data_IF_230474009278
#
_entry.id   IF_230474009278
#
_cell.length_a   1.000
_cell.length_b   1.000
_cell.length_c   1.000
_cell.angle_alpha   90.00
_cell.angle_beta   90.00
_cell.angle_gamma   90.00
#
_symmetry.space_group_name_H-M   'P 1'
#
loop_
_entity.id
_entity.type
_entity.pdbx_description
1 polymer ?
#
# COMPACT_ATOMS: atom_id res chain seq x y z
N UNK A 1 -1.64 -4.94 10.96
CA UNK A 1 -2.51 -5.86 11.79
C UNK A 1 -3.27 -5.18 12.79
N UNK A 2 -2.87 -4.44 13.48
CA UNK A 2 -3.45 -3.58 14.82
C UNK A 2 -4.42 -2.39 14.06
N UNK A 3 -4.08 -1.72 12.88
CA UNK A 3 -4.73 -0.96 11.92
C UNK A 3 -6.07 -1.58 11.61
N UNK A 4 -6.34 -2.95 11.26
CA UNK A 4 -7.44 -3.86 10.71
C UNK A 4 -8.38 -4.03 11.70
N UNK A 5 -7.73 -4.57 12.87
CA UNK A 5 -8.55 -5.26 14.19
C UNK A 5 -9.11 -3.95 14.45
N UNK A 6 -8.50 -3.09 14.83
CA UNK A 6 -9.33 -1.61 15.43
C UNK A 6 -10.39 -0.95 14.40
N UNK A 7 -10.09 -0.96 12.97
CA UNK A 7 -11.51 -1.00 12.02
C UNK A 7 -12.59 -1.60 12.19
N UNK A 8 -11.77 -3.28 12.36
CA UNK A 8 -13.15 -4.40 12.53
C UNK A 8 -14.02 -3.86 13.98
N UNK A 9 -13.25 -4.21 14.67
CA UNK A 9 -13.76 -3.72 16.11
C UNK A 9 -15.26 -2.28 16.05
N UNK A 10 -14.76 -1.60 15.15
CA UNK A 10 -15.56 -0.76 14.99
C UNK A 10 -15.59 0.95 14.88
N UNK A 11 -13.90 1.09 15.56
CA UNK A 11 -13.32 2.77 15.61
C UNK A 11 -13.29 2.86 14.13
N UNK A 12 -13.42 4.26 14.08
CA UNK A 12 -13.12 5.22 12.98
C UNK A 12 -11.81 5.04 11.98
N UNK A 13 -10.77 4.38 12.32
CA UNK A 13 -9.57 4.46 12.02
C UNK A 13 -9.66 4.11 9.92
N UNK A 14 -10.74 3.99 8.93
CA UNK A 14 -10.81 3.40 8.50
C UNK A 14 -11.00 4.66 7.50
N UNK A 15 -10.88 4.83 5.87
CA UNK A 15 -10.83 6.25 5.49
C UNK A 15 -12.21 7.21 5.45
N UNK A 16 -12.53 8.42 5.42
CA UNK A 16 -13.15 8.64 5.94
C UNK A 16 -14.04 8.95 6.83
N UNK A 17 -13.29 7.99 7.85
CA UNK A 17 -13.54 7.33 9.31
C UNK A 17 -14.93 6.74 9.65
N UNK A 18 -14.47 5.70 8.55
CA UNK A 18 -15.02 4.14 8.03
C UNK A 18 -14.41 3.66 9.07
N UNK A 19 -15.60 2.75 9.62
CA UNK A 19 -15.36 1.39 10.91
C UNK A 19 -16.36 0.20 10.10
N UNK A 20 -15.80 -0.65 10.53
CA UNK A 20 -16.51 -2.49 11.03
C UNK A 20 -16.36 -3.51 10.05
N UNK A 21 -16.83 -4.53 9.88
CA UNK A 21 -16.82 -5.74 9.31
C UNK A 21 -17.03 -5.09 8.05
N UNK A 22 -18.45 -4.67 7.84
CA UNK A 22 -19.12 -4.06 6.42
C UNK A 22 -18.29 -3.51 5.70
N UNK A 23 -17.32 -2.64 5.91
CA UNK A 23 -16.37 -1.72 5.07
C UNK A 23 -15.07 -2.99 4.55
N UNK A 24 -15.17 -3.77 5.90
CA UNK A 24 -14.19 -4.77 4.80
C UNK A 24 -14.42 -5.81 4.09
N UNK A 25 -15.72 -6.04 3.65
CA UNK A 25 -16.37 -6.44 3.05
C UNK A 25 -16.61 -5.75 1.83
N UNK A 26 -17.21 -4.75 1.71
CA UNK A 26 -17.15 -3.47 0.48
C UNK A 26 -16.27 -3.21 -0.66
N UNK A 27 -16.20 -2.03 -1.25
CA UNK A 27 -15.25 -1.96 -2.46
C UNK A 27 -13.78 -1.94 -2.22
N UNK A 28 -13.61 -1.48 -1.18
CA UNK A 28 -12.21 -1.03 -0.31
C UNK A 28 -11.27 -2.73 0.01
N UNK A 29 -12.20 -3.40 0.28
CA UNK A 29 -11.77 -5.06 1.08
C UNK A 29 -10.70 -5.18 0.60
N UNK A 30 -10.94 -5.76 -0.89
CA UNK A 30 -9.39 -6.19 -1.21
C UNK A 30 -7.90 -5.27 -1.00
N UNK A 31 -8.17 -4.08 -1.29
CA UNK A 31 -6.75 -3.08 -1.00
C UNK A 31 -6.29 -3.04 0.32
N UNK A 32 -7.12 -3.79 1.50
CA UNK A 32 -7.22 -3.81 2.95
C UNK A 32 -6.10 -5.04 2.94
N UNK A 33 -6.67 -6.25 2.37
CA UNK A 33 -5.90 -7.29 2.29
C UNK A 33 -5.07 -7.06 1.15
N UNK A 34 -4.85 -6.42 0.26
CA UNK A 34 -3.03 -6.17 -0.33
C UNK A 34 -2.98 -5.21 0.33
N UNK A 35 -2.67 -4.62 1.50
CA UNK A 35 -2.26 -4.04 1.94
C UNK A 35 -1.05 -4.37 2.99
N UNK A 36 -1.83 -5.64 3.83
CA UNK A 36 -1.18 -6.20 4.19
C UNK A 36 0.14 -7.16 3.65
N UNK A 37 -0.13 -8.15 2.68
CA UNK A 37 0.10 -8.54 1.97
C UNK A 37 1.81 -8.00 0.89
N UNK A 38 0.80 -6.69 1.28
CA UNK A 38 2.45 -5.93 0.73
C UNK A 38 2.95 -5.34 1.36
N UNK A 39 2.77 -4.78 2.94
CA UNK A 39 3.53 -4.82 3.98
C UNK A 39 4.22 -5.85 4.65
N UNK A 40 4.05 -6.88 4.57
CA UNK A 40 5.02 -7.85 4.81
C UNK A 40 6.00 -8.35 3.36
N UNK A 41 5.71 -8.21 2.11
CA UNK A 41 6.66 -8.51 1.16
C UNK A 41 7.29 -7.08 0.90
N UNK A 42 7.34 -6.14 1.51
CA UNK A 42 8.04 -4.78 1.31
C UNK A 42 8.69 -4.94 2.68
N UNK A 43 8.37 -5.59 4.18
CA UNK A 43 9.47 -5.51 4.52
C UNK A 43 10.62 -6.44 4.66
N UNK A 44 9.89 -7.71 3.81
CA UNK A 44 10.82 -8.83 3.76
C UNK A 44 11.85 -8.47 2.58
N UNK A 45 11.89 -7.53 1.77
CA UNK A 45 12.82 -7.02 0.53
C UNK A 45 13.74 -6.01 1.45
N UNK A 46 12.96 -5.88 2.51
CA UNK A 46 13.77 -4.40 2.98
C UNK A 46 14.92 -5.15 3.97
N UNK A 47 14.41 -6.07 4.54
CA UNK A 47 15.55 -6.63 5.41
C UNK A 47 16.65 -7.36 5.06
N UNK A 48 16.59 -7.83 3.66
CA UNK A 48 17.53 -8.17 2.44
C UNK A 48 18.15 -6.85 1.81
N UNK A 49 18.18 -5.48 2.27
CA UNK A 49 18.72 -4.75 1.34
C UNK A 49 18.26 -3.75 0.33
N UNK A 50 17.14 -4.12 -0.04
CA UNK A 50 16.08 -3.51 -1.27
C UNK A 50 15.94 -2.15 -0.41
N UNK A 51 15.82 -1.04 -1.30
CA UNK A 51 15.50 0.18 -0.41
C UNK A 51 15.96 1.26 -0.28
N UNK A 52 17.85 0.57 -0.16
CA UNK A 52 18.68 1.60 0.49
C UNK A 52 19.52 2.57 -0.59
N UNK A 53 18.30 2.34 -2.03
CA UNK A 53 18.63 3.47 -2.64
C UNK A 53 18.15 3.84 -3.77
N UNK A 54 18.20 5.16 -4.33
CA UNK A 54 17.01 5.68 -4.79
C UNK A 54 15.73 4.20 -6.10
N UNK A 55 16.82 3.86 -7.15
CA UNK A 55 16.19 3.19 -7.91
C UNK A 55 15.41 2.00 -6.88
N UNK A 56 16.00 1.17 -6.02
CA UNK A 56 15.25 0.18 -5.11
C UNK A 56 14.41 0.38 -4.49
N UNK A 57 14.24 1.60 -4.01
CA UNK A 57 13.26 2.07 -3.22
C UNK A 57 12.16 2.09 -4.31
N UNK A 58 12.39 2.76 -5.28
CA UNK A 58 10.99 3.28 -6.49
C UNK A 58 10.51 1.82 -6.52
N UNK A 59 11.40 1.08 -7.26
CA UNK A 59 11.19 -0.85 -7.01
C UNK A 59 10.58 -1.27 -6.25
N UNK A 60 10.43 -1.54 -4.98
CA UNK A 60 10.31 -1.86 -3.66
C UNK A 60 8.66 -0.91 -3.53
N UNK A 61 8.75 -0.01 -4.00
CA UNK A 61 7.19 0.91 -3.78
C UNK A 61 6.51 0.25 -4.84
N UNK A 62 6.91 0.53 -6.38
CA UNK A 62 6.32 -0.03 -7.42
C UNK A 62 5.42 -1.73 -7.02
N UNK A 63 6.21 -2.58 -6.93
CA UNK A 63 5.78 -3.88 -5.69
C UNK A 63 4.49 -3.69 -5.10
N UNK A 64 4.74 -3.02 -3.98
CA UNK A 64 4.08 -2.82 -3.19
C UNK A 64 2.57 -2.23 -3.96
N UNK A 65 2.34 -1.51 -4.43
CA UNK A 65 1.50 -0.76 -5.02
C UNK A 65 1.00 -2.15 -5.94
N UNK A 66 1.97 -2.62 -6.86
CA UNK A 66 0.80 -3.52 -7.52
C UNK A 66 0.03 -4.42 -6.82
N UNK A 67 1.48 -5.38 -5.51
CA UNK A 67 0.56 -5.99 -4.98
C UNK A 67 -1.38 -5.68 -4.48
N UNK A 68 -0.96 -3.98 -3.97
CA UNK A 68 -2.37 -3.21 -3.50
C UNK A 68 -3.28 -3.72 -4.70
N UNK A 69 -2.95 -2.67 -5.83
CA UNK A 69 -4.06 -2.71 -6.73
C UNK A 69 -4.53 -4.31 -7.76
N UNK A 70 -3.48 -4.78 -7.51
CA UNK A 70 -3.86 -6.67 -8.13
C UNK A 70 -5.00 -6.92 -6.93
N UNK A 71 -4.81 -7.19 -5.52
CA UNK A 71 -5.78 -7.73 -4.83
C UNK A 71 -7.41 -6.95 -4.72
N UNK A 72 -6.90 -5.05 -4.83
CA UNK A 72 -7.99 -4.31 -4.79
C UNK A 72 -8.80 -4.07 -5.80
N UNK A 73 -8.23 -4.51 -7.16
CA UNK A 73 -8.87 -4.69 -8.29
C UNK A 73 -10.05 -5.92 -8.67
N UNK A 74 -9.18 -7.19 -8.03
CA UNK A 74 -9.51 -8.09 -8.63
C UNK A 74 -10.89 -8.14 -7.52
N UNK A 75 -11.05 -7.67 -6.34
CA UNK A 75 -12.08 -7.89 -5.34
C UNK A 75 -12.74 -6.76 -5.59
N UNK A 76 -12.65 -5.43 -5.88
CA UNK A 76 -13.43 -4.54 -7.03
C UNK A 76 -14.81 -5.27 -7.78
N UNK A 77 -13.74 -5.46 -8.79
CA UNK A 77 -14.63 -6.26 -9.84
C UNK A 77 -15.19 -7.80 -9.30
N UNK A 78 -15.17 -8.34 -8.45
CA UNK A 78 -16.05 -9.28 -8.28
C UNK A 78 -17.18 -8.44 -7.43
N UNK A 79 -16.97 -7.42 -6.62
CA UNK A 79 -17.95 -6.87 -6.11
C UNK A 79 -19.28 -5.81 -6.82
N UNK A 80 -18.65 -5.31 -7.49
CA UNK A 80 -19.29 -4.47 -8.60
C UNK A 80 -19.77 -5.39 -9.67
N UNK A 81 -19.40 -6.50 -9.90
CA UNK A 81 -19.88 -7.48 -11.19
C UNK A 81 -20.19 -6.57 -12.19
N UNK A 82 -18.60 -6.19 -12.40
CA UNK A 82 -18.14 -5.17 -13.85
C UNK A 82 -16.81 -5.60 -14.71
N UNK A 83 -16.27 -5.14 -15.48
CA UNK A 83 -15.54 -5.66 -16.77
C UNK A 83 -14.30 -4.82 -15.79
N UNK A 84 -13.31 -5.56 -16.33
CA UNK A 84 -11.78 -5.03 -15.82
C UNK A 84 -11.07 -3.53 -15.65
N UNK A 85 -11.78 -3.16 -17.20
CA UNK A 85 -11.65 -1.85 -17.75
C UNK A 85 -11.99 -0.99 -16.98
N UNK A 86 -13.68 -1.47 -16.57
CA UNK A 86 -13.94 -0.25 -15.33
C UNK A 86 -13.45 -0.16 -14.25
N UNK A 87 -12.92 -1.76 -13.59
CA UNK A 87 -12.82 -1.72 -12.27
C UNK A 87 -11.39 -1.43 -11.94
N UNK A 88 -10.71 -1.41 -13.51
CA UNK A 88 -9.12 -0.55 -13.16
C UNK A 88 -9.33 1.17 -13.41
N UNK A 89 -10.64 1.53 -13.81
CA UNK A 89 -11.07 3.58 -14.29
C UNK A 89 -11.58 3.74 -12.90
N UNK A 90 -11.95 2.99 -11.86
CA UNK A 90 -13.07 2.85 -10.59
C UNK A 90 -11.60 2.50 -9.55
N UNK A 91 -10.75 1.73 -10.21
CA UNK A 91 -10.22 1.35 -8.54
C UNK A 91 -8.26 1.50 -8.84
N UNK A 92 -7.87 2.34 -9.65
CA UNK A 92 -6.36 2.39 -10.03
C UNK A 92 -6.52 4.04 -10.28
N UNK A 93 -6.69 3.87 -11.77
CA UNK A 93 -6.55 5.52 -12.52
C UNK A 93 -6.54 6.99 -11.09
N UNK A 94 -8.06 6.93 -10.28
CA UNK A 94 -7.76 7.72 -9.98
C UNK A 94 -7.17 8.01 -8.61
N UNK A 95 -5.92 6.84 -8.41
CA UNK A 95 -5.02 7.02 -7.26
C UNK A 95 -3.53 6.98 -7.99
N UNK A 96 -3.28 6.27 -9.00
CA UNK A 96 -1.76 6.13 -9.62
C UNK A 96 -1.21 7.67 -9.90
N UNK A 97 -1.70 8.96 -10.23
CA UNK A 97 -1.17 10.04 -9.86
C UNK A 97 -0.24 10.56 -8.33
N UNK A 98 -1.72 10.37 -7.27
CA UNK A 98 -1.06 10.10 -5.76
C UNK A 98 0.40 9.22 -5.61
N UNK A 99 -0.03 8.21 -6.35
CA UNK A 99 0.99 7.15 -6.16
C UNK A 99 2.62 7.59 -6.51
N UNK A 100 2.09 8.09 -8.36
CA UNK A 100 3.76 8.51 -8.57
C UNK A 100 4.43 9.40 -7.86
N UNK A 101 3.67 10.68 -7.29
CA UNK A 101 4.15 11.50 -6.48
C UNK A 101 4.66 11.31 -4.83
N UNK A 102 4.28 10.18 -4.40
CA UNK A 102 4.00 9.66 -3.52
C UNK A 102 5.68 9.13 -3.00
N UNK A 103 6.07 8.05 -4.62
CA UNK A 103 6.86 7.19 -4.89
C UNK A 103 8.23 8.66 -4.68
N UNK A 104 7.96 9.07 -5.72
CA UNK A 104 8.78 9.73 -6.04
C UNK A 104 9.67 10.76 -4.88
N UNK A 105 8.96 10.71 -3.95
CA UNK A 105 9.15 11.84 -2.47
C UNK A 105 10.20 10.99 -2.05
N UNK A 106 9.26 9.50 -1.23
CA UNK A 106 9.70 8.67 -0.52
C UNK A 106 10.54 8.30 -0.69
N UNK A 107 11.23 7.85 -2.42
CA UNK A 107 12.31 7.10 -2.88
C UNK A 107 13.06 7.88 -2.79
N UNK A 108 13.56 9.13 -2.50
CA UNK A 108 14.31 10.21 -2.11
C UNK A 108 14.43 10.44 -0.83
N UNK A 109 13.69 10.63 0.23
CA UNK A 109 14.04 10.82 1.79
C UNK A 109 13.96 9.79 1.96
N UNK A 110 13.67 8.16 1.90
CA UNK A 110 13.87 7.62 2.66
C UNK A 110 15.39 6.97 2.71
N UNK A 111 16.24 6.51 1.27
CA UNK A 111 17.59 6.19 1.62
C UNK A 111 18.19 7.19 2.15
N UNK A 112 18.34 8.25 2.04
CA UNK A 112 18.94 9.74 2.47
C UNK A 112 18.81 9.56 4.00
N UNK A 113 17.32 9.46 4.71
CA UNK A 113 17.28 9.24 5.93
C UNK A 113 17.82 8.14 6.57
N UNK A 114 17.78 7.11 6.03
CA UNK A 114 18.48 5.88 6.18
C UNK A 114 19.84 5.90 6.47
N UNK A 115 20.40 6.61 5.19
CA UNK A 115 21.92 7.42 5.47
C UNK A 115 22.43 7.74 6.73
N UNK A 116 21.79 8.93 7.12
CA UNK A 116 21.79 9.43 8.18
C UNK A 116 21.96 9.16 9.42
N UNK A 117 20.80 8.22 9.31
CA UNK A 117 20.60 7.76 10.98
C UNK A 117 21.77 6.76 10.68
N UNK A 118 22.46 5.71 10.07
CA UNK A 118 23.35 4.56 10.04
C UNK A 118 24.71 5.27 10.62
N UNK A 119 25.07 6.14 9.93
CA UNK A 119 26.02 7.33 9.92
C UNK A 119 26.48 7.69 11.57
N UNK A 120 25.25 7.66 12.34
CA UNK A 120 24.84 8.44 13.94
C UNK A 120 25.08 6.94 14.62
N UNK A 121 24.97 6.15 14.48
CA UNK A 121 25.09 4.35 14.98
C UNK A 121 26.06 3.70 14.72
N UNK A 122 27.32 4.56 14.97
CA UNK A 122 28.72 4.14 14.56
C UNK A 122 29.16 3.50 16.00
N UNK A 123 29.08 1.65 16.39
CA UNK A 123 29.73 1.58 16.91
C UNK A 123 31.32 1.20 16.06
#
# INVERSE_FOLDING_TARGET
>A
LVYIAQGAAGLPFFAKGAAGLAYLRGVTGGYLIGFVIAAFSIGWLVERGVGRKYHTAVLAMCWGNAIIYGFGVLWLQNILQTSLSTALKLGVYPFMLGDVYKIGIASVLLPVLWKFFNEKKGY
#
